data_IF_136109349686
#
_entry.id   IF_136109349686
#
_cell.length_a   1.000
_cell.length_b   1.000
_cell.length_c   1.000
_cell.angle_alpha   90.00
_cell.angle_beta   90.00
_cell.angle_gamma   90.00
#
_symmetry.space_group_name_H-M   'P 1'
#
loop_
_entity.id
_entity.type
_entity.pdbx_description
1 polymer ?
#
# COMPACT_ATOMS: atom_id res chain seq x y z
N UNK A 1 44.62 -3.41 20.36
CA UNK A 1 44.23 -2.55 19.83
C UNK A 1 42.67 -2.92 18.73
N UNK A 2 42.25 -3.74 18.75
CA UNK A 2 40.88 -4.19 18.03
C UNK A 2 39.60 -3.00 18.20
N UNK A 3 39.05 -2.46 17.55
CA UNK A 3 37.77 -1.96 17.40
C UNK A 3 37.01 -2.83 16.39
N UNK A 4 36.69 -3.90 17.25
CA UNK A 4 35.26 -4.90 17.00
C UNK A 4 33.95 -3.13 17.09
N UNK A 5 33.32 -3.02 16.13
CA UNK A 5 32.34 -2.52 15.67
C UNK A 5 31.40 -3.54 16.05
N UNK A 6 30.89 -3.47 17.36
CA UNK A 6 29.63 -3.95 17.76
C UNK A 6 28.54 -3.68 16.88
N UNK A 7 27.97 -4.49 16.04
CA UNK A 7 26.75 -4.77 15.39
C UNK A 7 25.56 -4.93 16.70
N UNK A 8 24.31 -4.54 16.90
CA UNK A 8 23.47 -4.29 17.49
C UNK A 8 22.73 -5.75 17.27
N UNK A 9 22.41 -6.33 17.78
CA UNK A 9 22.18 -7.80 18.18
C UNK A 9 20.52 -8.00 18.00
N UNK A 10 20.26 -8.85 17.43
CA UNK A 10 18.88 -8.63 16.85
C UNK A 10 17.60 -8.41 17.53
N UNK A 11 17.63 -8.91 18.86
CA UNK A 11 16.82 -8.31 20.23
C UNK A 11 17.05 -7.19 20.62
N UNK A 12 18.06 -6.53 20.29
CA UNK A 12 18.21 -4.92 20.37
C UNK A 12 17.28 -3.90 19.11
N UNK A 13 17.24 -4.50 18.01
CA UNK A 13 17.29 -3.99 16.67
C UNK A 13 15.70 -4.24 17.40
N UNK A 14 14.75 -5.11 17.80
CA UNK A 14 13.18 -5.04 17.99
C UNK A 14 12.89 -4.24 19.00
N UNK A 15 13.74 -3.79 19.86
CA UNK A 15 13.48 -3.71 21.09
C UNK A 15 13.52 -1.64 20.75
N UNK A 16 14.71 -1.38 19.99
CA UNK A 16 14.83 -0.22 19.06
C UNK A 16 13.47 0.11 18.22
N UNK A 17 13.31 -0.97 17.37
CA UNK A 17 11.98 -0.85 16.68
C UNK A 17 10.51 -0.24 17.43
N UNK A 18 10.05 -1.35 17.96
CA UNK A 18 9.35 -1.01 19.22
C UNK A 18 9.03 0.14 19.90
N UNK A 19 10.37 1.12 20.74
CA UNK A 19 10.08 2.42 20.71
C UNK A 19 9.93 3.22 20.11
N UNK A 20 10.91 3.03 18.90
CA UNK A 20 10.15 4.72 17.33
C UNK A 20 8.51 4.60 17.17
N UNK A 21 8.20 3.15 16.98
CA UNK A 21 6.51 3.06 16.79
C UNK A 21 6.13 3.60 17.92
N UNK A 22 6.15 3.47 18.86
CA UNK A 22 5.47 3.81 19.81
C UNK A 22 5.92 5.95 19.62
N UNK A 23 6.82 6.27 19.76
CA UNK A 23 7.41 7.48 19.72
C UNK A 23 5.71 8.13 18.74
N UNK A 24 6.40 7.50 16.74
CA UNK A 24 5.99 8.02 15.99
C UNK A 24 4.04 8.12 16.11
N UNK A 25 3.44 6.96 16.82
CA UNK A 25 2.32 7.00 17.34
C UNK A 25 1.74 7.68 18.10
N UNK A 26 2.22 8.38 18.90
CA UNK A 26 2.45 9.10 19.86
C UNK A 26 2.33 10.95 19.47
N UNK A 27 3.01 11.03 18.74
CA UNK A 27 3.09 12.11 17.82
C UNK A 27 1.99 12.17 16.64
N UNK A 28 1.84 11.24 16.49
CA UNK A 28 0.39 11.96 15.54
C UNK A 28 -1.09 11.57 16.47
N UNK A 29 -0.53 11.21 17.29
CA UNK A 29 -2.07 11.41 18.58
C UNK A 29 -2.07 12.76 18.73
N UNK A 30 -0.85 13.25 19.24
CA UNK A 30 -1.04 14.99 19.75
C UNK A 30 -1.24 15.45 18.24
N UNK A 31 -0.45 15.43 17.25
CA UNK A 31 -0.56 16.43 16.25
C UNK A 31 -2.72 16.20 15.84
N UNK A 32 -3.16 14.89 15.71
CA UNK A 32 -4.56 14.93 15.34
C UNK A 32 -5.08 15.49 16.50
N UNK A 33 -4.90 15.71 17.27
CA UNK A 33 -6.00 16.11 18.71
C UNK A 33 -5.87 17.72 18.44
N UNK A 34 -5.29 18.13 17.46
CA UNK A 34 -5.76 19.62 17.20
C UNK A 34 -6.65 19.86 15.81
N UNK A 35 -7.80 20.24 16.14
CA UNK A 35 -8.61 19.75 14.85
C UNK A 35 -8.22 20.22 13.33
N UNK A 36 -7.26 21.26 13.59
CA UNK A 36 -7.02 21.92 12.24
C UNK A 36 -5.90 21.21 11.24
N UNK A 37 -5.07 21.19 12.44
CA UNK A 37 -4.10 19.87 11.62
C UNK A 37 -4.84 19.11 11.43
N UNK A 38 -5.75 17.99 12.31
CA UNK A 38 -6.44 16.59 11.76
C UNK A 38 -7.32 16.58 10.73
N UNK A 39 -8.01 18.08 10.16
CA UNK A 39 -8.66 18.00 8.94
C UNK A 39 -7.97 18.12 7.52
N UNK A 40 -6.65 19.15 7.90
CA UNK A 40 -5.93 19.02 6.72
C UNK A 40 -4.84 17.99 6.64
N UNK A 41 -4.66 17.07 7.32
CA UNK A 41 -4.01 15.89 7.20
C UNK A 41 -4.85 14.50 6.32
N UNK A 42 -6.35 14.74 6.73
CA UNK A 42 -7.21 14.14 6.34
C UNK A 42 -7.47 14.19 4.80
N UNK A 43 -7.53 15.68 4.35
CA UNK A 43 -7.70 16.38 2.98
C UNK A 43 -6.53 15.64 2.22
N UNK A 44 -5.22 16.36 2.69
CA UNK A 44 -4.14 15.96 1.95
C UNK A 44 -3.60 14.20 2.18
N UNK A 45 -4.26 13.72 2.92
CA UNK A 45 -3.91 12.21 2.46
C UNK A 45 -5.23 11.82 1.51
N UNK A 46 -6.00 11.77 1.60
CA UNK A 46 -7.24 11.79 0.48
C UNK A 46 -7.14 12.21 -1.25
N UNK A 47 -6.31 12.80 -1.29
CA UNK A 47 -6.05 13.47 -2.27
C UNK A 47 -4.98 12.91 -2.56
N UNK A 48 -3.78 12.35 -2.15
CA UNK A 48 -2.62 11.97 -1.81
C UNK A 48 -2.90 10.07 -2.14
N UNK A 49 -3.80 9.46 -1.41
CA UNK A 49 -4.51 8.45 -2.25
C UNK A 49 -5.13 8.54 -3.38
N UNK A 50 -6.02 9.40 -3.74
CA UNK A 50 -6.20 9.47 -5.30
C UNK A 50 -5.34 9.19 -6.26
N UNK A 51 -3.98 10.74 -6.05
CA UNK A 51 -2.83 10.25 -6.89
C UNK A 51 -2.41 9.11 -6.92
N UNK A 52 -1.83 7.99 -5.72
CA UNK A 52 -1.38 7.32 -5.70
C UNK A 52 -2.61 5.87 -6.48
N UNK A 53 -3.30 6.12 -6.35
CA UNK A 53 -4.40 5.08 -6.92
C UNK A 53 -4.44 5.29 -8.83
N UNK A 54 -4.79 6.54 -9.30
CA UNK A 54 -4.01 7.06 -10.47
C UNK A 54 -3.03 6.34 -10.82
N UNK A 55 -2.06 6.57 -10.74
CA UNK A 55 -0.73 6.07 -10.80
C UNK A 55 -0.38 4.55 -10.74
N UNK A 56 -0.96 4.07 -10.00
CA UNK A 56 -1.18 2.55 -9.83
C UNK A 56 -1.90 1.73 -10.86
N UNK A 57 -3.03 2.55 -11.52
CA UNK A 57 -3.92 2.32 -12.74
C UNK A 57 -3.01 1.72 -14.02
N UNK A 58 -1.66 2.61 -13.85
CA UNK A 58 -0.94 2.63 -15.09
C UNK A 58 0.25 2.21 -14.76
N UNK A 59 1.19 2.02 -14.14
CA UNK A 59 2.30 1.40 -13.25
C UNK A 59 2.80 0.18 -13.82
N UNK A 60 3.85 -0.46 -14.32
CA UNK A 60 4.22 -1.98 -14.70
C UNK A 60 4.07 -2.48 -13.48
N UNK A 61 3.49 -3.09 -12.31
CA UNK A 61 3.65 -4.31 -11.38
C UNK A 61 4.60 -4.77 -11.22
N UNK A 62 5.77 -4.53 -12.20
CA UNK A 62 7.41 -5.24 -11.65
C UNK A 62 8.44 -3.85 -12.05
N UNK A 63 7.93 -2.86 -12.11
CA UNK A 63 8.80 -1.04 -11.94
C UNK A 63 8.91 -1.00 -10.03
N UNK A 64 10.45 -0.65 -10.11
CA UNK A 64 10.63 -0.63 -8.55
C UNK A 64 10.19 0.05 -7.90
N UNK A 65 8.97 1.24 -8.68
CA UNK A 65 8.18 1.85 -7.57
C UNK A 65 7.13 1.43 -6.98
N UNK A 66 6.47 0.10 -7.79
CA UNK A 66 5.33 -0.40 -7.17
C UNK A 66 5.23 -0.64 -6.23
N UNK A 67 6.15 -1.47 -5.55
CA UNK A 67 5.87 -1.90 -4.31
C UNK A 67 5.60 -1.32 -2.99
N UNK A 68 6.16 0.29 -2.92
CA UNK A 68 6.34 1.35 -2.28
C UNK A 68 5.12 1.75 -2.02
N UNK A 69 4.86 2.28 -3.67
CA UNK A 69 3.28 3.00 -3.62
C UNK A 69 2.25 2.24 -3.21
N UNK A 70 2.29 1.00 -3.44
CA UNK A 70 1.37 -0.21 -2.72
C UNK A 70 1.20 -0.12 -1.37
N UNK A 71 2.38 -0.29 -1.02
CA UNK A 71 2.40 -0.01 0.74
C UNK A 71 2.04 0.90 2.03
N UNK A 72 2.73 2.04 0.55
CA UNK A 72 2.47 3.50 1.22
C UNK A 72 0.60 3.14 1.63
N UNK A 73 0.03 2.99 0.40
CA UNK A 73 -1.74 3.15 0.70
C UNK A 73 -1.88 2.89 1.68
N UNK A 74 -1.38 1.70 2.13
CA UNK A 74 -2.51 1.46 3.27
C UNK A 74 -1.53 1.52 4.70
N UNK A 75 -0.84 2.64 4.49
CA UNK A 75 -0.44 3.66 5.73
C UNK A 75 -1.10 4.63 5.59
N UNK A 76 -1.64 5.16 4.76
CA UNK A 76 -2.25 6.45 4.26
C UNK A 76 -3.96 6.27 4.94
N UNK A 77 -4.32 5.07 4.35
CA UNK A 77 -6.08 4.65 4.79
C UNK A 77 -5.95 4.73 6.02
N UNK A 78 -4.87 3.75 7.18
CA UNK A 78 -5.36 3.78 8.14
C UNK A 78 -4.69 4.90 9.17
N UNK A 79 -3.97 5.89 8.81
CA UNK A 79 -3.92 7.20 9.66
C UNK A 79 -5.26 7.97 9.23
N UNK A 80 -6.19 8.01 8.18
CA UNK A 80 -7.43 8.55 7.79
C UNK A 80 -8.61 7.49 8.67
N UNK A 81 -7.71 6.24 8.90
CA UNK A 81 -9.03 5.90 9.99
C UNK A 81 -9.21 5.90 11.15
N UNK A 82 -7.48 6.21 11.61
CA UNK A 82 -7.46 6.43 12.87
C UNK A 82 -7.99 7.99 13.27
N UNK A 83 -7.33 9.16 12.75
CA UNK A 83 -8.09 10.62 12.61
C UNK A 83 -9.42 10.30 12.69
N UNK A 84 -10.47 9.68 11.79
CA UNK A 84 -11.63 9.87 11.94
C UNK A 84 -12.36 9.17 12.75
N UNK A 85 -11.88 8.21 13.48
CA UNK A 85 -12.33 7.52 14.75
C UNK A 85 -12.41 8.09 15.83
N UNK A 86 -11.05 8.53 16.12
CA UNK A 86 -10.26 8.66 17.39
C UNK A 86 -10.39 10.42 17.71
N UNK A 87 -11.20 11.41 17.08
CA UNK A 87 -10.97 12.51 16.75
C UNK A 87 -12.13 13.06 15.90
N UNK A 88 -12.99 12.79 15.30
CA UNK A 88 -14.15 13.37 14.59
C UNK A 88 -15.23 14.00 15.67
N UNK A 89 -15.66 13.19 16.75
CA UNK A 89 -16.46 13.53 17.59
C UNK A 89 -16.06 14.25 18.55
N UNK A 90 -14.53 14.67 19.12
CA UNK A 90 -14.22 15.44 19.59
C UNK A 90 -13.70 16.85 18.60
N UNK A 91 -13.48 17.24 18.04
CA UNK A 91 -13.66 18.07 16.79
C UNK A 91 -15.12 18.50 16.39
N UNK A 92 -15.96 17.89 16.24
CA UNK A 92 -17.20 18.33 15.93
C UNK A 92 -17.82 19.10 17.26
N UNK A 93 -17.57 18.71 18.44
CA UNK A 93 -17.76 19.55 19.78
C UNK A 93 -16.93 20.96 19.89
N UNK A 94 -15.96 20.95 19.12
CA UNK A 94 -15.24 22.36 19.29
C UNK A 94 -15.84 23.01 18.77
N UNK A 95 -15.91 25.00 18.66
CA UNK A 95 -16.79 26.23 18.26
C UNK A 95 -15.73 26.41 16.85
N UNK A 96 -14.58 26.14 16.82
CA UNK A 96 -13.85 25.84 15.93
C UNK A 96 -13.51 25.29 14.67
N UNK A 97 -14.97 24.28 14.66
CA UNK A 97 -15.32 23.35 13.39
C UNK A 97 -15.15 24.38 12.16
N UNK A 98 -14.26 23.60 11.43
CA UNK A 98 -14.50 24.15 9.84
C UNK A 98 -14.94 23.27 8.90
N UNK A 99 -16.66 23.48 8.64
CA UNK A 99 -17.39 22.95 8.23
C UNK A 99 -17.22 23.07 6.58
N UNK A 100 -16.45 24.10 6.32
CA UNK A 100 -16.24 23.98 4.61
C UNK A 100 -15.08 22.88 4.47
N UNK A 101 -13.61 22.88 5.44
CA UNK A 101 -13.26 22.06 5.34
C UNK A 101 -13.56 20.61 5.17
N UNK A 102 -14.28 20.26 6.42
CA UNK A 102 -15.08 19.16 6.61
C UNK A 102 -15.62 18.28 5.36
N UNK A 103 -16.59 19.48 4.46
CA UNK A 103 -17.23 18.98 3.17
C UNK A 103 -16.11 18.87 2.24
N UNK A 104 -15.28 19.63 2.38
CA UNK A 104 -13.81 19.17 1.38
C UNK A 104 -13.09 18.03 1.25
N UNK A 105 -13.01 17.45 2.60
CA UNK A 105 -12.17 16.17 2.80
C UNK A 105 -13.15 15.22 3.14
N UNK A 106 -14.48 14.99 3.19
CA UNK A 106 -15.48 14.33 2.93
C UNK A 106 -15.29 13.78 0.99
N UNK A 107 -15.51 14.77 0.39
CA UNK A 107 -15.48 14.81 -0.80
C UNK A 107 -14.33 14.19 -1.65
N UNK A 108 -12.82 14.36 -1.21
CA UNK A 108 -11.61 14.06 -1.40
C UNK A 108 -11.92 12.86 -1.04
N UNK A 109 -12.92 12.00 0.25
CA UNK A 109 -12.33 10.53 0.39
C UNK A 109 -13.29 9.98 -1.06
N UNK A 110 -14.25 10.41 -0.81
CA UNK A 110 -15.49 9.95 -1.89
C UNK A 110 -14.80 9.53 -3.05
N UNK A 111 -14.05 10.19 -3.38
CA UNK A 111 -13.38 10.38 -4.88
C UNK A 111 -12.01 9.72 -5.10
N UNK A 112 -11.56 9.55 -3.54
CA UNK A 112 -10.14 8.57 -3.30
C UNK A 112 -10.80 6.80 -3.35
N UNK A 113 -11.86 6.86 -2.79
CA UNK A 113 -12.86 5.82 -2.99
C UNK A 113 -12.64 4.79 -4.37
N UNK A 114 -13.46 6.12 -5.07
CA UNK A 114 -13.78 5.87 -6.28
C UNK A 114 -12.48 5.52 -7.37
N UNK A 115 -11.51 6.30 -7.09
CA UNK A 115 -10.14 5.98 -7.49
C UNK A 115 -9.79 4.46 -7.43
N UNK A 116 -9.85 4.33 -6.30
CA UNK A 116 -9.30 2.83 -5.27
C UNK A 116 -10.14 1.35 -6.09
N UNK A 117 -11.65 1.73 -6.49
CA UNK A 117 -12.29 0.51 -6.98
C UNK A 117 -11.94 0.62 -8.56
N UNK A 118 -11.37 1.38 -9.43
CA UNK A 118 -10.78 1.21 -10.76
C UNK A 118 -9.47 0.55 -10.73
N UNK A 119 -9.04 0.31 -9.43
CA UNK A 119 -7.74 -0.62 -9.29
C UNK A 119 -8.16 -2.10 -8.81
N UNK A 120 -9.43 -2.69 -8.49
CA UNK A 120 -9.63 -4.17 -8.49
C UNK A 120 -9.81 -4.62 -10.67
N UNK A 121 -9.64 -3.66 -11.18
CA UNK A 121 -9.35 -4.32 -12.97
C UNK A 121 -8.71 -4.69 -13.18
N UNK A 122 -7.12 -4.62 -11.83
CA UNK A 122 -5.38 -4.50 -12.22
C UNK A 122 -5.65 -6.11 -12.23
N UNK A 123 -6.42 -6.98 -11.40
CA UNK A 123 -6.31 -8.34 -11.50
C UNK A 123 -6.03 -8.89 -12.18
N UNK A 124 -6.38 -8.73 -13.43
CA UNK A 124 -6.16 -9.00 -15.01
C UNK A 124 -5.07 -9.02 -15.60
N UNK A 125 -3.98 -8.14 -15.23
CA UNK A 125 -2.50 -7.54 -15.58
C UNK A 125 -2.24 -9.35 -14.79
N UNK A 126 -2.38 -9.52 -13.51
CA UNK A 126 -1.58 -10.54 -12.97
C UNK A 126 -1.44 -11.99 -13.90
N UNK A 127 -2.80 -12.19 -14.17
CA UNK A 127 -2.84 -13.43 -15.26
C UNK A 127 -2.50 -13.26 -16.99
N UNK A 128 -2.64 -11.96 -17.26
CA UNK A 128 -1.42 -12.13 -18.56
C UNK A 128 -0.17 -12.01 -18.54
N UNK A 129 0.58 -11.88 -17.32
CA UNK A 129 1.76 -12.15 -17.02
C UNK A 129 2.15 -13.42 -16.90
N UNK A 130 0.80 -14.37 -15.97
CA UNK A 130 1.32 -15.71 -16.32
C UNK A 130 0.99 -16.35 -16.85
N UNK A 131 0.30 -15.94 -17.87
CA UNK A 131 -0.27 -16.61 -19.59
C UNK A 131 1.26 -16.40 -19.62
N UNK A 132 1.62 -15.12 -19.64
CA UNK A 132 3.32 -14.82 -20.25
C UNK A 132 4.14 -15.96 -20.21
N UNK A 133 4.55 -16.42 -19.06
CA UNK A 133 5.34 -17.17 -18.23
C UNK A 133 5.22 -18.27 -18.98
N UNK A 134 3.54 -19.09 -18.95
CA UNK A 134 3.71 -20.31 -19.42
C UNK A 134 3.86 -20.37 -20.75
N UNK A 135 3.39 -19.21 -21.67
CA UNK A 135 3.50 -19.70 -23.02
C UNK A 135 5.10 -19.96 -22.88
N UNK A 136 6.09 -19.02 -22.46
CA UNK A 136 7.40 -19.22 -22.24
C UNK A 136 8.02 -20.23 -21.84
N UNK A 137 7.27 -20.80 -20.96
CA UNK A 137 7.53 -22.10 -20.43
C UNK A 137 7.35 -23.16 -21.29
N UNK A 138 6.19 -23.10 -21.71
CA UNK A 138 5.76 -24.29 -22.83
C UNK A 138 6.63 -24.36 -24.28
N UNK A 139 6.96 -23.17 -24.67
CA UNK A 139 8.12 -22.49 -25.54
C UNK A 139 9.26 -23.81 -25.12
N UNK A 140 10.03 -23.58 -24.29
CA UNK A 140 11.18 -24.20 -23.99
C UNK A 140 11.09 -25.75 -23.68
N UNK A 141 9.73 -26.18 -23.32
CA UNK A 141 9.78 -27.44 -23.10
C UNK A 141 9.62 -28.36 -24.01
N UNK A 142 8.77 -27.24 -25.56
CA UNK A 142 8.70 -27.86 -26.76
C UNK A 142 9.88 -28.36 -27.44
N UNK A 143 10.87 -27.78 -27.16
CA UNK A 143 12.14 -27.56 -27.73
C UNK A 143 13.15 -28.54 -26.82
N UNK A 144 12.88 -29.10 -25.61
CA UNK A 144 13.87 -29.60 -24.98
C UNK A 144 13.20 -30.77 -24.93
N UNK A 145 13.69 -32.38 -25.83
CA UNK A 145 13.06 -33.60 -25.71
C UNK A 145 12.85 -34.54 -24.54
N UNK A 146 13.91 -34.40 -23.81
CA UNK A 146 14.03 -34.74 -22.66
C UNK A 146 12.91 -34.38 -21.04
N UNK A 147 12.30 -32.80 -21.60
CA UNK A 147 11.25 -32.26 -20.61
C UNK A 147 9.78 -32.77 -21.36
N UNK A 148 10.09 -33.05 -22.50
CA UNK A 148 8.52 -33.46 -23.06
C UNK A 148 8.24 -35.18 -22.54
N UNK A 149 9.28 -35.77 -22.13
CA UNK A 149 9.30 -36.98 -21.78
C UNK A 149 8.89 -36.93 -20.26
N UNK A 150 8.77 -35.95 -19.31
CA UNK A 150 8.10 -35.79 -18.16
C UNK A 150 6.54 -36.02 -18.09
N UNK A 151 5.81 -36.20 -17.10
CA UNK A 151 4.75 -36.74 -16.88
C UNK A 151 3.24 -35.79 -17.64
N UNK A 152 3.12 -36.45 -18.69
CA UNK A 152 2.56 -36.23 -19.85
C UNK A 152 1.02 -35.73 -19.42
N UNK A 153 0.25 -36.18 -18.63
CA UNK A 153 -0.80 -35.05 -18.17
C UNK A 153 -0.82 -33.49 -17.33
N UNK A 154 0.54 -33.34 -17.01
CA UNK A 154 1.07 -31.45 -16.99
C UNK A 154 1.59 -31.48 -18.09
N UNK A 155 2.24 -31.76 -19.09
CA UNK A 155 2.77 -31.47 -20.36
C UNK A 155 1.95 -30.77 -21.54
N UNK A 156 0.65 -32.03 -21.39
CA UNK A 156 -0.63 -32.00 -22.30
C UNK A 156 -1.53 -30.17 -21.47
N UNK A 157 -1.53 -30.05 -20.45
CA UNK A 157 -1.99 -28.84 -19.47
C UNK A 157 -1.41 -27.48 -19.71
N UNK A 158 0.04 -27.83 -20.43
CA UNK A 158 1.10 -26.82 -20.06
C UNK A 158 0.70 -26.44 -22.06
N UNK A 159 0.23 -26.90 -22.66
CA UNK A 159 0.42 -27.01 -24.28
C UNK A 159 -1.35 -26.33 -24.54
N UNK A 160 -2.36 -26.55 -23.85
CA UNK A 160 -3.59 -26.72 -24.16
C UNK A 160 -3.87 -25.20 -23.42
#
# INVERSE_FOLDING_TARGET
>A
MSMYHNLPTNQELHHLDADHQFYVQHLIRKLGSDPFVGHRAILSVSQRISLIAESLLFLDPFDDAFPNLHDCMFVLIQLIEFLISDYLVVWSRDEGFDNMLFVEWVTSILHARKALKLLESRNGLYVLYMDRVTGELAKHVGQVSLLQELNPDIINILFH
#
